data_IF_195458217729
#
_entry.id   IF_195458217729
#
_cell.length_a   1.000
_cell.length_b   1.000
_cell.length_c   1.000
_cell.angle_alpha   90.00
_cell.angle_beta   90.00
_cell.angle_gamma   90.00
#
_symmetry.space_group_name_H-M   'P 1'
#
loop_
_entity.id
_entity.type
_entity.pdbx_description
1 polymer ?
#
# COMPACT_ATOMS: atom_id res chain seq x y z
N UNK A 1 14.99 -41.54 -38.89
CA UNK A 1 13.05 -40.48 -39.03
C UNK A 1 12.84 -40.75 -37.51
N UNK A 2 12.06 -42.02 -37.03
CA UNK A 2 11.44 -42.29 -35.75
C UNK A 2 12.36 -42.12 -34.75
N UNK A 3 13.34 -42.33 -34.49
CA UNK A 3 13.65 -42.32 -33.20
C UNK A 3 14.53 -41.19 -33.22
N UNK A 4 14.56 -39.72 -33.93
CA UNK A 4 14.27 -38.34 -34.04
C UNK A 4 12.84 -37.90 -33.29
N UNK A 5 12.08 -38.22 -34.11
CA UNK A 5 10.98 -38.13 -33.93
C UNK A 5 10.56 -38.60 -31.77
N UNK A 6 10.95 -39.44 -31.85
CA UNK A 6 10.88 -39.98 -30.62
C UNK A 6 11.30 -39.22 -29.43
N UNK A 7 13.07 -39.19 -29.84
CA UNK A 7 13.42 -38.49 -28.84
C UNK A 7 13.41 -36.59 -28.63
N UNK A 8 12.52 -36.27 -29.80
CA UNK A 8 11.59 -34.57 -29.84
C UNK A 8 10.68 -34.86 -28.85
N UNK A 9 10.11 -35.88 -29.02
CA UNK A 9 8.86 -35.81 -28.66
C UNK A 9 9.08 -36.57 -26.83
N UNK A 10 9.98 -36.97 -26.25
CA UNK A 10 10.32 -37.15 -25.35
C UNK A 10 10.87 -35.84 -24.59
N UNK A 11 11.70 -35.29 -25.04
CA UNK A 11 12.21 -33.68 -24.67
C UNK A 11 11.32 -32.80 -24.51
N UNK A 12 10.37 -32.58 -25.53
CA UNK A 12 8.99 -32.19 -25.73
C UNK A 12 8.26 -31.90 -24.46
N UNK A 13 7.48 -33.13 -24.12
CA UNK A 13 7.19 -33.39 -22.82
C UNK A 13 7.97 -33.38 -21.56
N UNK A 14 9.40 -33.40 -21.19
CA UNK A 14 9.97 -32.56 -20.28
C UNK A 14 9.82 -31.79 -20.33
N UNK A 15 10.16 -30.85 -21.40
CA UNK A 15 9.96 -29.23 -21.24
C UNK A 15 8.40 -28.49 -20.90
N UNK A 16 7.27 -29.00 -21.20
CA UNK A 16 6.37 -28.97 -20.62
C UNK A 16 5.89 -29.20 -19.85
N UNK A 17 6.25 -30.50 -19.13
CA UNK A 17 6.43 -30.39 -17.48
C UNK A 17 7.29 -29.64 -16.68
N UNK A 18 8.35 -29.00 -17.18
CA UNK A 18 8.92 -28.39 -16.80
C UNK A 18 8.24 -27.24 -16.63
N UNK A 19 7.76 -26.75 -17.47
CA UNK A 19 6.93 -25.47 -17.86
C UNK A 19 5.73 -25.12 -16.82
N UNK A 20 5.49 -26.27 -16.65
CA UNK A 20 3.99 -26.53 -15.35
C UNK A 20 4.38 -26.17 -13.81
N UNK A 21 5.81 -26.78 -13.84
CA UNK A 21 6.17 -26.68 -12.26
C UNK A 21 7.02 -25.01 -12.23
N UNK A 22 7.11 -24.08 -13.11
CA UNK A 22 7.41 -22.81 -13.11
C UNK A 22 6.06 -21.99 -12.68
N UNK A 23 5.16 -22.45 -13.50
CA UNK A 23 3.66 -21.83 -13.81
C UNK A 23 3.10 -22.31 -12.07
N UNK A 24 3.41 -23.30 -11.50
CA UNK A 24 3.27 -23.39 -10.04
C UNK A 24 3.60 -22.30 -9.32
N UNK A 25 4.57 -22.78 -9.74
CA UNK A 25 5.48 -21.48 -8.70
C UNK A 25 5.51 -20.00 -9.06
N UNK A 26 4.91 -19.74 -9.95
CA UNK A 26 4.38 -18.49 -10.63
C UNK A 26 2.70 -18.07 -9.53
N UNK A 27 1.88 -19.03 -9.49
CA UNK A 27 0.56 -19.27 -8.90
C UNK A 27 0.55 -18.89 -7.20
N UNK A 28 1.84 -19.57 -6.73
CA UNK A 28 1.90 -19.29 -5.35
C UNK A 28 2.66 -18.18 -5.16
N UNK A 29 3.51 -17.50 -5.69
CA UNK A 29 4.29 -15.86 -5.97
C UNK A 29 2.91 -14.89 -6.29
N UNK A 30 1.82 -15.17 -6.81
CA UNK A 30 0.72 -14.63 -6.78
C UNK A 30 -0.12 -14.34 -5.98
N UNK A 31 -0.59 -15.47 -4.97
CA UNK A 31 -1.44 -15.82 -4.43
C UNK A 31 -0.70 -15.13 -3.00
N UNK A 32 0.93 -15.06 -2.62
CA UNK A 32 1.15 -14.56 -1.38
C UNK A 32 1.47 -13.20 -1.43
N UNK A 33 1.73 -12.91 -2.80
CA UNK A 33 1.22 -11.31 -3.22
C UNK A 33 0.21 -10.41 -3.08
N UNK A 34 -0.92 -11.36 -3.60
CA UNK A 34 -2.23 -10.99 -3.27
C UNK A 34 -2.66 -10.50 -1.90
N UNK A 35 -1.87 -11.70 -1.23
CA UNK A 35 -2.54 -11.50 0.77
C UNK A 35 -1.62 -10.56 1.05
N UNK A 36 -0.31 -10.12 0.75
CA UNK A 36 0.77 -9.01 1.63
C UNK A 36 0.06 -7.76 1.20
N UNK A 37 -0.31 -7.88 -0.72
CA UNK A 37 -1.10 -6.11 -0.80
C UNK A 37 -2.37 -6.15 0.21
N UNK A 38 -2.69 -7.34 0.52
CA UNK A 38 -3.73 -7.29 1.65
C UNK A 38 -3.64 -6.35 3.02
N UNK A 39 -2.55 -7.21 3.64
CA UNK A 39 -2.16 -6.80 4.52
C UNK A 39 -1.48 -5.11 4.88
N UNK A 40 -0.95 -4.76 3.32
CA UNK A 40 -0.73 -3.32 3.00
C UNK A 40 -2.00 -2.69 2.89
N UNK A 41 -2.88 -2.63 2.12
CA UNK A 41 -3.98 -2.20 2.42
C UNK A 41 -4.65 -1.94 4.00
N UNK A 42 -4.31 -3.52 4.48
CA UNK A 42 -5.12 -3.10 5.92
C UNK A 42 -4.27 -2.05 6.76
N UNK A 43 -2.98 -2.03 6.49
CA UNK A 43 -2.16 -1.10 7.45
C UNK A 43 -2.24 0.49 6.29
N UNK A 44 -2.39 0.63 5.26
CA UNK A 44 -2.56 1.76 4.42
C UNK A 44 -4.20 2.56 5.66
N UNK A 45 -5.25 1.60 6.18
CA UNK A 45 -6.25 1.86 6.38
C UNK A 45 -6.31 2.37 7.88
N UNK A 46 -5.25 1.15 8.83
CA UNK A 46 -4.89 2.21 10.04
C UNK A 46 -4.27 3.55 9.82
N UNK A 47 -3.63 3.68 8.96
CA UNK A 47 -2.85 4.92 8.95
C UNK A 47 -3.86 5.88 8.95
N UNK A 48 -4.71 5.95 7.91
CA UNK A 48 -5.64 7.24 7.65
C UNK A 48 -6.59 7.01 8.65
N UNK A 49 -6.90 6.12 9.85
CA UNK A 49 -7.75 6.69 10.83
C UNK A 49 -7.03 6.83 12.01
N UNK A 50 -4.87 6.83 12.11
CA UNK A 50 -4.25 7.61 13.30
C UNK A 50 -4.47 8.91 12.72
N UNK A 51 -4.32 9.44 11.06
CA UNK A 51 -4.48 10.69 10.23
C UNK A 51 -5.57 11.23 11.27
N UNK A 52 -6.63 10.74 11.29
CA UNK A 52 -8.04 11.60 11.01
C UNK A 52 -7.88 11.98 13.16
N UNK A 53 -7.29 11.06 13.59
CA UNK A 53 -6.80 11.02 15.06
C UNK A 53 -6.05 12.17 15.42
N UNK A 54 -5.08 12.36 14.77
CA UNK A 54 -4.08 13.66 14.82
C UNK A 54 -4.82 14.77 14.53
N UNK A 55 -5.49 14.99 13.29
CA UNK A 55 -6.35 15.90 12.82
C UNK A 55 -7.11 16.36 14.17
N UNK A 56 -8.09 15.63 14.60
CA UNK A 56 -8.72 15.68 15.75
C UNK A 56 -8.52 16.75 16.96
N UNK A 57 -7.08 15.99 17.51
CA UNK A 57 -6.03 16.53 18.58
C UNK A 57 -5.76 18.03 17.83
N UNK A 58 -5.11 18.04 16.94
CA UNK A 58 -4.76 19.40 16.41
C UNK A 58 -5.44 19.98 16.74
N UNK A 59 -6.71 19.83 16.59
CA UNK A 59 -7.67 20.90 16.32
C UNK A 59 -8.11 21.05 17.65
N UNK A 60 -8.51 20.64 18.65
CA UNK A 60 -8.09 21.07 20.03
C UNK A 60 -7.02 21.22 20.75
N UNK A 61 -5.87 21.24 19.99
CA UNK A 61 -4.59 22.64 20.70
C UNK A 61 -4.89 23.94 20.20
N UNK A 62 -5.23 23.56 18.56
CA UNK A 62 -5.58 25.44 17.98
C UNK A 62 -6.64 25.72 18.98
N UNK A 63 -7.92 25.18 19.10
CA UNK A 63 -8.63 26.31 20.56
C UNK A 63 -8.33 26.13 21.52
N UNK A 64 -7.48 25.44 22.10
CA UNK A 64 -6.61 25.96 23.54
C UNK A 64 -6.04 26.96 23.47
N UNK A 65 -5.10 27.11 21.92
CA UNK A 65 -4.56 28.33 21.81
C UNK A 65 -5.21 29.44 21.34
N UNK A 66 -6.20 29.28 20.82
CA UNK A 66 -6.96 30.46 20.51
C UNK A 66 -7.51 31.26 22.39
N UNK A 67 -8.22 30.16 23.15
CA UNK A 67 -8.46 30.44 24.27
C UNK A 67 -7.92 31.70 25.12
N UNK A 68 -6.25 30.65 25.08
CA UNK A 68 -5.21 31.42 25.52
C UNK A 68 -4.80 33.03 25.16
N UNK A 69 -4.95 33.06 23.98
CA UNK A 69 -4.81 34.03 23.07
C UNK A 69 -5.69 34.98 23.74
N UNK A 70 -6.94 34.65 23.71
CA UNK A 70 -8.17 35.66 24.50
C UNK A 70 -8.27 36.07 25.85
N UNK A 71 -7.49 34.82 26.89
CA UNK A 71 -7.15 35.25 28.44
C UNK A 71 -5.77 36.04 28.49
N UNK A 72 -4.88 35.86 27.58
CA UNK A 72 -3.65 36.98 27.63
C UNK A 72 -4.49 38.35 27.21
N UNK A 73 -5.17 38.23 26.25
CA UNK A 73 -5.35 39.56 26.14
C UNK A 73 -6.23 40.33 26.59
N UNK A 74 -7.51 39.95 27.80
CA UNK A 74 -7.83 40.15 28.32
C UNK A 74 -6.98 40.38 30.48
N UNK A 75 -5.77 39.54 30.10
CA UNK A 75 -4.88 39.88 31.26
C UNK A 75 -4.13 41.71 31.11
N UNK A 76 -3.57 40.96 29.31
CA UNK A 76 -3.04 43.06 29.05
C UNK A 76 -3.71 43.98 29.10
N UNK A 77 -5.23 43.80 29.07
CA UNK A 77 -6.08 44.73 29.28
C UNK A 77 -6.13 45.05 30.87
N UNK A 78 -6.57 44.37 31.60
CA UNK A 78 -6.42 44.22 33.22
C UNK A 78 -5.04 44.80 33.77
N UNK A 79 -4.23 44.69 33.24
CA UNK A 79 -2.54 45.16 32.95
C UNK A 79 -2.67 46.52 32.81
N UNK A 80 -2.81 47.04 31.70
CA UNK A 80 -3.24 48.14 31.42
C UNK A 80 -3.71 48.77 32.59
N UNK A 81 -5.17 48.56 33.03
CA UNK A 81 -6.08 49.28 33.92
C UNK A 81 -5.42 49.65 35.08
N UNK A 82 -4.19 48.71 35.61
CA UNK A 82 -3.55 48.45 36.52
C UNK A 82 -2.34 49.86 36.80
N UNK A 83 -2.32 50.96 35.53
CA UNK A 83 -1.41 51.94 35.52
C UNK A 83 0.18 50.84 35.71
N UNK A 84 0.98 52.00 36.47
CA UNK A 84 2.57 51.68 36.92
C UNK A 84 2.85 50.20 37.79
N UNK A 85 1.89 49.67 38.67
CA UNK A 85 1.69 48.45 38.67
C UNK A 85 1.88 47.13 38.01
N UNK A 86 1.23 47.26 36.74
CA UNK A 86 0.83 46.26 36.15
C UNK A 86 1.63 46.23 34.49
N UNK A 87 2.62 47.32 34.62
CA UNK A 87 3.99 46.73 33.78
C UNK A 87 4.64 45.71 33.52
N UNK A 88 4.68 44.72 34.62
CA UNK A 88 5.07 43.42 34.84
C UNK A 88 4.30 42.09 34.36
N UNK A 89 3.17 42.49 34.65
CA UNK A 89 2.08 41.57 34.18
C UNK A 89 1.81 41.77 31.99
N UNK A 90 1.77 43.06 31.99
CA UNK A 90 1.66 43.41 30.45
C UNK A 90 2.60 42.75 29.83
N UNK A 91 3.59 42.78 30.21
CA UNK A 91 4.97 41.95 29.20
C UNK A 91 4.27 40.69 28.93
N UNK A 92 4.11 39.88 30.36
CA UNK A 92 3.94 38.43 30.41
C UNK A 92 2.81 38.13 29.87
N UNK A 93 1.79 39.13 29.60
CA UNK A 93 0.53 39.19 29.10
C UNK A 93 0.86 38.77 27.09
N UNK A 94 1.95 40.13 26.86
CA UNK A 94 2.27 39.67 25.37
C UNK A 94 2.71 38.85 24.99
N UNK A 95 3.84 38.40 25.59
CA UNK A 95 4.60 36.98 25.57
C UNK A 95 3.89 35.76 25.43
N UNK A 96 2.59 35.59 26.28
CA UNK A 96 2.04 34.45 26.61
C UNK A 96 0.88 34.35 25.09
N UNK A 97 0.58 35.87 24.95
CA UNK A 97 -0.17 36.07 23.17
C UNK A 97 0.73 35.78 22.07
N UNK A 98 1.91 36.01 22.33
CA UNK A 98 2.62 35.59 21.00
C UNK A 98 2.83 34.03 20.73
N UNK A 99 3.18 33.59 22.14
CA UNK A 99 3.60 32.33 22.35
C UNK A 99 2.19 31.27 21.84
N UNK A 100 0.74 31.98 22.38
CA UNK A 100 -0.35 31.18 21.57
C UNK A 100 -0.58 31.56 20.07
N UNK A 101 -0.03 33.16 19.42
CA UNK A 101 -0.30 32.73 17.95
C UNK A 101 0.53 31.72 17.19
N UNK A 102 1.84 31.87 17.90
CA UNK A 102 2.99 30.81 17.24
C UNK A 102 2.34 29.92 17.10
N UNK A 103 1.34 29.06 18.67
CA UNK A 103 1.24 27.31 18.65
C UNK A 103 -0.11 27.68 17.30
N UNK A 104 -1.08 28.23 17.12
CA UNK A 104 -1.89 28.74 16.02
C UNK A 104 -1.25 28.44 14.53
N UNK A 105 0.01 29.24 14.39
CA UNK A 105 0.27 28.57 12.99
C UNK A 105 0.99 27.46 12.83
N UNK A 106 1.89 27.04 14.14
CA UNK A 106 2.47 25.39 13.89
C UNK A 106 0.80 24.76 13.84
N UNK A 107 -0.04 25.14 14.46
CA UNK A 107 -1.38 23.77 14.25
C UNK A 107 -1.89 23.60 13.04
N UNK A 108 -1.78 25.01 12.39
CA UNK A 108 -2.02 25.08 10.93
C UNK A 108 -1.30 24.18 10.00
N UNK A 109 -0.02 24.36 10.06
CA UNK A 109 1.34 23.49 9.74
C UNK A 109 0.74 22.41 9.70
N UNK A 110 0.23 21.69 11.13
CA UNK A 110 0.13 20.55 11.05
C UNK A 110 -0.87 19.74 9.99
N UNK A 111 -1.98 20.59 10.71
CA UNK A 111 -3.37 20.24 9.25
C UNK A 111 -2.84 20.15 8.40
N UNK A 112 -2.47 21.15 7.32
CA UNK A 112 -1.50 21.04 5.75
C UNK A 112 -0.97 19.14 5.81
N UNK A 113 0.05 19.13 6.50
CA UNK A 113 1.21 17.92 6.58
C UNK A 113 -0.43 16.47 6.54
N UNK A 114 -1.43 16.71 7.57
CA UNK A 114 -2.44 15.64 7.62
C UNK A 114 -3.05 15.22 6.32
N UNK A 115 -3.35 16.49 6.00
CA UNK A 115 -3.97 16.63 4.86
C UNK A 115 -3.79 16.01 3.57
N UNK A 116 -2.39 16.16 3.46
CA UNK A 116 -0.93 15.78 2.58
C UNK A 116 -0.86 14.25 2.38
N UNK A 117 -0.46 13.79 4.09
CA UNK A 117 -0.75 12.40 4.68
C UNK A 117 -1.79 11.96 3.86
N UNK A 118 -3.11 12.11 3.93
CA UNK A 118 -4.68 11.67 3.71
C UNK A 118 -4.57 11.41 2.08
N UNK A 119 -4.28 12.25 1.52
CA UNK A 119 -4.15 12.08 0.03
C UNK A 119 -3.08 11.38 -0.61
N UNK A 120 -1.89 10.87 0.18
CA UNK A 120 -0.68 10.11 -0.50
C UNK A 120 -1.21 8.53 0.23
N UNK A 121 -2.31 8.59 1.61
CA UNK A 121 -2.80 7.26 1.42
C UNK A 121 -3.92 7.09 1.17
N UNK A 122 -4.69 7.48 0.17
CA UNK A 122 -6.11 6.96 -0.76
C UNK A 122 -5.10 6.81 -2.32
N UNK A 123 -4.23 7.50 -2.56
CA UNK A 123 -3.30 7.06 -3.73
C UNK A 123 -2.44 5.69 -3.41
N UNK A 124 -1.97 5.87 -2.05
CA UNK A 124 -1.56 4.13 -1.60
C UNK A 124 -2.61 2.94 -1.93
N UNK A 125 -3.79 3.43 -1.70
CA UNK A 125 -4.81 2.34 -1.69
C UNK A 125 -5.27 2.20 -3.16
N UNK A 126 -5.04 3.00 -4.32
CA UNK A 126 -5.23 3.04 -5.28
C UNK A 126 -4.21 1.80 -6.06
N UNK A 127 -2.86 1.66 -6.07
CA UNK A 127 -1.85 1.46 -6.22
C UNK A 127 -2.08 -0.06 -6.08
N UNK A 128 -2.91 -0.34 -4.32
CA UNK A 128 -2.88 -1.57 -3.85
C UNK A 128 -3.63 -2.17 -5.02
N UNK A 129 -5.19 -1.96 -4.93
CA UNK A 129 -5.55 -2.35 -5.40
C UNK A 129 -5.67 -2.65 -6.88
N UNK A 130 -4.83 -1.94 -8.01
CA UNK A 130 -4.61 -2.28 -9.25
C UNK A 130 -3.75 -3.02 -9.34
N UNK A 131 -2.42 -3.29 -8.43
CA UNK A 131 -1.70 -4.41 -7.91
C UNK A 131 -2.41 -5.78 -7.54
N UNK A 132 -3.71 -5.76 -6.69
CA UNK A 132 -4.12 -7.04 -6.55
C UNK A 132 -5.32 -7.44 -7.84
N UNK A 133 -5.59 -6.48 -8.99
CA UNK A 133 -5.90 -6.69 -10.08
C UNK A 133 -4.81 -7.03 -11.17
N UNK A 134 -3.85 -6.58 -10.98
CA UNK A 134 -2.63 -7.11 -11.89
C UNK A 134 -2.24 -8.64 -11.56
N UNK A 135 -2.17 -9.12 -10.16
CA UNK A 135 -1.85 -10.37 -9.67
C UNK A 135 -2.95 -11.12 -10.56
N UNK A 136 -4.40 -10.75 -10.26
CA UNK A 136 -5.52 -11.72 -10.47
C UNK A 136 -5.29 -11.93 -11.99
N UNK A 137 -5.32 -11.03 -12.90
CA UNK A 137 -4.59 -11.28 -13.87
C UNK A 137 -3.81 -12.25 -14.59
N UNK A 138 -2.66 -11.96 -13.59
CA UNK A 138 -1.57 -13.12 -13.70
C UNK A 138 -1.75 -14.24 -13.42
N UNK A 139 -2.15 -14.69 -12.45
CA UNK A 139 -3.02 -15.82 -11.52
C UNK A 139 -3.92 -16.41 -12.86
N UNK A 140 -4.52 -16.02 -13.89
CA UNK A 140 -5.06 -15.92 -15.19
C UNK A 140 -4.76 -17.10 -16.05
N UNK A 141 -3.52 -15.98 -16.47
CA UNK A 141 -2.78 -16.29 -17.65
C UNK A 141 -1.66 -17.39 -16.95
N UNK A 142 -1.59 -17.31 -16.15
CA UNK A 142 -0.61 -18.19 -15.47
C UNK A 142 -1.50 -19.82 -15.64
N UNK A 143 -3.11 -20.19 -15.01
CA UNK A 143 -3.92 -21.05 -15.29
C UNK A 143 -3.80 -21.37 -16.75
N UNK A 144 -4.18 -20.85 -17.89
CA UNK A 144 -4.09 -21.10 -19.23
C UNK A 144 -2.90 -21.45 -19.77
N UNK A 145 -1.94 -21.03 -19.35
CA UNK A 145 -0.75 -21.67 -20.07
C UNK A 145 -0.19 -23.08 -19.09
N UNK A 146 -1.01 -22.77 -17.85
CA UNK A 146 -0.87 -24.43 -17.52
C UNK A 146 -1.41 -26.19 -17.86
N UNK A 147 -2.65 -24.76 -18.44
CA UNK A 147 -3.66 -26.19 -19.07
C UNK A 147 -3.52 -26.33 -20.80
N UNK A 148 -2.05 -25.26 -21.74
CA UNK A 148 -1.45 -25.45 -22.88
C UNK A 148 -0.12 -26.55 -22.48
N UNK A 149 0.16 -26.41 -21.62
CA UNK A 149 1.90 -27.19 -21.13
C UNK A 149 1.01 -28.62 -20.80
N UNK A 150 -0.05 -28.53 -20.50
CA UNK A 150 -0.81 -30.47 -20.15
C UNK A 150 -0.91 -31.12 -21.17
N UNK A 151 -1.46 -30.04 -22.53
CA UNK A 151 -1.84 -30.33 -23.69
C UNK A 151 -0.88 -30.64 -24.72
N UNK A 152 0.06 -30.09 -24.35
CA UNK A 152 1.62 -30.48 -25.02
C UNK A 152 2.26 -31.72 -24.28
N UNK A 153 2.84 -32.00 -23.00
CA UNK A 153 2.68 -32.99 -22.44
C UNK A 153 1.65 -33.84 -22.89
N UNK A 154 0.72 -34.09 -22.98
CA UNK A 154 -0.04 -35.38 -23.54
C UNK A 154 -0.25 -35.51 -24.81
N UNK A 155 0.06 -34.55 -25.96
CA UNK A 155 0.49 -34.59 -27.28
C UNK A 155 1.96 -35.26 -27.43
N UNK A 156 2.57 -35.03 -26.60
CA UNK A 156 3.98 -35.13 -26.88
C UNK A 156 4.15 -36.80 -26.42
N UNK A 157 3.58 -37.58 -25.68
CA UNK A 157 3.56 -38.58 -25.01
C UNK A 157 2.52 -39.73 -25.90
N UNK A 158 1.91 -39.19 -26.71
CA UNK A 158 0.83 -39.55 -27.64
C UNK A 158 1.47 -40.23 -28.98
N UNK A 159 2.80 -39.47 -29.53
CA UNK A 159 3.51 -39.46 -30.48
C UNK A 159 4.55 -40.24 -30.23
N UNK A 160 5.30 -40.59 -28.98
CA UNK A 160 6.22 -41.45 -28.50
C UNK A 160 5.59 -43.31 -28.46
N UNK A 161 4.21 -42.40 -27.17
CA UNK A 161 3.80 -44.02 -28.22
C UNK A 161 3.28 -44.75 -29.15
N UNK A 162 2.98 -43.29 -30.29
CA UNK A 162 2.25 -44.34 -31.69
C UNK A 162 3.98 -44.94 -32.61
N UNK A 163 5.16 -43.79 -32.40
CA UNK A 163 6.43 -44.47 -32.36
C UNK A 163 6.96 -45.85 -31.98
N UNK A 164 6.60 -46.33 -30.84
CA UNK A 164 7.03 -47.43 -29.87
C UNK A 164 6.11 -48.48 -30.66
N UNK A 165 4.70 -48.58 -30.99
CA UNK A 165 3.71 -49.02 -31.51
C UNK A 165 4.39 -49.56 -32.94
N UNK A 166 4.68 -48.46 -33.44
CA UNK A 166 5.10 -48.55 -35.23
C UNK A 166 6.38 -49.61 -35.01
N UNK A 167 7.88 -49.19 -34.05
CA UNK A 167 8.84 -49.86 -34.04
C UNK A 167 8.42 -51.58 -33.61
N UNK A 168 7.25 -51.65 -32.54
CA UNK A 168 7.47 -53.29 -32.25
C UNK A 168 6.38 -54.10 -33.54
N UNK A 169 6.06 -53.63 -34.30
CA UNK A 169 5.43 -54.08 -35.57
C UNK A 169 6.31 -54.48 -36.94
N UNK A 170 7.33 -53.74 -36.49
CA UNK A 170 8.69 -54.39 -37.37
C UNK A 170 9.41 -55.12 -37.31
#
# INVERSE_FOLDING_TARGET
AANVAFNISQETGEQARKGNQVLDSTVKAMNELTKQMGNASEGIKDLDEQSQKVADLVKSISGIADQTNLLALNAAIEAARAGDQGRGFAVVADEVRQLASRTSSATEEIVNVVVENRKLTENAVQLIEAGQEKAREALEYSTQSGKAMSEIQSGANEVVNAIGQFTKRL
#
